data_IF_870451046071
#
_entry.id   IF_870451046071
#
_cell.length_a   1.000
_cell.length_b   1.000
_cell.length_c   1.000
_cell.angle_alpha   90.00
_cell.angle_beta   90.00
_cell.angle_gamma   90.00
#
_symmetry.space_group_name_H-M   'P 1'
#
loop_
_entity.id
_entity.type
_entity.pdbx_description
1 polymer ?
#
# COMPACT_ATOMS: atom_id res chain seq x y z
N UNK A 1 4.23 -33.66 15.69
CA UNK A 1 4.55 -32.22 16.36
C UNK A 1 3.97 -31.77 14.86
N UNK A 2 3.04 -30.98 14.75
CA UNK A 2 2.99 -30.04 14.24
C UNK A 2 3.66 -28.85 14.03
N UNK A 3 4.22 -28.19 12.70
CA UNK A 3 4.90 -27.42 12.45
C UNK A 3 4.28 -26.60 11.66
N UNK A 4 4.32 -25.18 11.59
CA UNK A 4 3.89 -24.52 10.52
C UNK A 4 4.53 -25.06 9.09
N UNK A 5 4.17 -25.13 8.31
CA UNK A 5 4.41 -25.40 6.83
C UNK A 5 4.60 -23.65 6.21
N UNK A 6 5.86 -24.00 5.30
CA UNK A 6 5.85 -22.81 4.66
C UNK A 6 4.77 -21.87 4.05
N UNK A 7 3.51 -23.16 3.54
CA UNK A 7 2.80 -22.54 2.66
C UNK A 7 2.10 -22.11 4.24
N UNK A 8 1.54 -22.26 5.26
CA UNK A 8 0.91 -21.86 6.37
C UNK A 8 1.36 -20.32 7.03
N UNK A 9 2.50 -20.78 6.83
CA UNK A 9 3.57 -19.05 7.21
C UNK A 9 2.84 -18.35 5.99
N UNK A 10 3.22 -18.88 5.03
CA UNK A 10 3.12 -17.68 4.12
C UNK A 10 1.29 -17.00 3.87
N UNK A 11 0.35 -17.74 4.47
CA UNK A 11 -0.74 -17.49 4.17
C UNK A 11 -1.37 -16.17 5.21
N UNK A 12 -0.57 -16.64 6.75
CA UNK A 12 -0.55 -16.19 7.84
C UNK A 12 -0.15 -14.20 7.31
N UNK A 13 1.12 -14.54 6.86
CA UNK A 13 1.51 -13.17 6.45
C UNK A 13 0.53 -11.92 5.29
N UNK A 14 0.25 -13.53 4.57
CA UNK A 14 -1.06 -12.58 3.53
C UNK A 14 -2.44 -12.28 4.46
N UNK A 15 -2.49 -13.02 5.18
CA UNK A 15 -3.86 -12.66 5.92
C UNK A 15 -3.17 -11.08 6.60
N UNK A 16 -2.34 -10.84 7.52
CA UNK A 16 -1.79 -10.03 8.31
C UNK A 16 -1.68 -8.88 7.31
N UNK A 17 -0.99 -9.03 6.15
CA UNK A 17 -0.72 -7.72 5.34
C UNK A 17 -2.16 -7.46 5.26
N UNK A 18 -3.22 -8.32 4.69
CA UNK A 18 -4.64 -7.56 3.75
C UNK A 18 -5.33 -6.42 5.08
N UNK A 19 -5.41 -6.91 6.41
CA UNK A 19 -5.56 -6.21 7.81
C UNK A 19 -4.83 -4.87 7.98
N UNK A 20 -3.57 -4.66 7.65
CA UNK A 20 -2.91 -3.66 7.62
C UNK A 20 -3.33 -2.92 6.31
N UNK A 21 -3.53 -3.36 5.53
CA UNK A 21 -3.88 -2.70 3.85
C UNK A 21 -5.44 -2.09 4.23
N UNK A 22 -6.23 -3.13 4.96
CA UNK A 22 -8.02 -2.72 5.35
C UNK A 22 -7.25 -1.43 5.99
N UNK A 23 -6.96 -1.23 7.48
CA UNK A 23 -6.39 -0.42 8.06
C UNK A 23 -6.43 1.36 7.74
N UNK A 24 -5.13 0.99 6.96
CA UNK A 24 -5.05 2.17 6.32
C UNK A 24 -5.64 2.90 5.18
N UNK A 25 -6.30 1.41 4.24
CA UNK A 25 -6.89 2.20 3.23
C UNK A 25 -8.44 3.36 3.88
N UNK A 26 -8.72 2.22 5.02
CA UNK A 26 -9.72 3.22 5.97
C UNK A 26 -9.22 4.28 6.18
N UNK A 27 -7.68 4.45 6.54
CA UNK A 27 -7.53 5.85 7.35
C UNK A 27 -7.79 6.73 6.67
N UNK A 28 -6.92 6.54 5.00
CA UNK A 28 -6.96 7.47 4.41
C UNK A 28 -8.10 7.85 3.69
N UNK A 29 -9.09 7.01 2.89
CA UNK A 29 -10.49 7.18 2.86
C UNK A 29 -11.18 8.04 3.66
N UNK A 30 -11.06 7.91 4.92
CA UNK A 30 -12.13 8.50 5.74
C UNK A 30 -11.28 10.12 6.03
N UNK A 31 -10.04 10.30 5.38
CA UNK A 31 -9.23 11.30 5.74
C UNK A 31 -8.79 11.59 7.53
N UNK A 32 -8.56 10.25 8.27
CA UNK A 32 -8.43 10.60 9.79
C UNK A 32 -7.09 10.46 9.79
N UNK A 33 -6.09 11.19 8.80
CA UNK A 33 -4.73 11.55 8.57
C UNK A 33 -4.57 13.49 8.37
N UNK A 34 -4.29 14.26 9.07
CA UNK A 34 -4.53 15.53 8.99
C UNK A 34 -3.27 15.72 8.06
N UNK A 35 -3.58 15.45 6.88
CA UNK A 35 -1.98 16.26 6.13
C UNK A 35 -2.46 17.07 5.01
N UNK A 36 -2.44 18.18 5.15
CA UNK A 36 -3.44 18.73 3.51
C UNK A 36 -2.65 17.93 2.08
N UNK A 37 -1.93 17.22 2.08
CA UNK A 37 -1.64 16.44 0.83
C UNK A 37 -2.16 15.14 0.91
N UNK A 38 -2.48 14.49 1.84
CA UNK A 38 -3.42 13.16 1.90
C UNK A 38 -4.67 13.14 1.77
N UNK A 39 -5.30 14.59 2.45
CA UNK A 39 -6.93 15.40 2.24
C UNK A 39 -7.34 15.70 0.71
N UNK A 40 -6.13 16.32 0.01
CA UNK A 40 -6.32 16.44 -1.10
C UNK A 40 -6.29 15.13 -2.61
N UNK A 41 -6.00 14.42 -1.78
CA UNK A 41 -5.53 12.61 -3.22
C UNK A 41 -6.27 11.78 -2.47
N UNK A 42 -7.00 11.07 -3.25
CA UNK A 42 -7.81 9.98 -2.92
C UNK A 42 -6.54 8.97 -3.70
N UNK A 43 -6.09 8.31 -2.51
CA UNK A 43 -4.90 7.16 -2.26
C UNK A 43 -5.32 5.89 -2.66
N UNK A 44 -5.05 4.88 -3.17
CA UNK A 44 -5.25 3.20 -2.92
C UNK A 44 -4.33 2.68 -2.26
N UNK A 45 -3.89 2.01 -1.20
CA UNK A 45 -3.36 1.00 -0.81
C UNK A 45 -3.40 -0.25 -1.68
N UNK A 46 -2.51 -0.49 -2.53
CA UNK A 46 -3.03 -1.51 -3.21
C UNK A 46 -2.56 -3.16 -2.80
N UNK A 47 -1.49 -2.87 -2.04
CA UNK A 47 -0.60 -4.19 -1.50
C UNK A 47 -0.22 -3.85 -0.37
N UNK A 48 0.03 -4.64 0.65
CA UNK A 48 1.04 -4.98 2.06
C UNK A 48 1.71 -6.01 1.90
N UNK A 49 3.14 -6.12 2.14
CA UNK A 49 3.39 -7.23 1.96
C UNK A 49 4.45 -7.46 3.41
N UNK A 50 4.10 -7.91 4.29
CA UNK A 50 4.95 -7.40 5.54
C UNK A 50 5.80 -9.18 5.32
N UNK A 51 7.48 -8.36 6.10
CA UNK A 51 8.07 -9.36 6.75
C UNK A 51 7.88 -10.49 7.33
N UNK A 52 8.67 -11.96 7.72
CA UNK A 52 8.32 -12.73 8.34
C UNK A 52 7.91 -12.85 9.54
N UNK A 53 8.70 -11.93 10.41
CA UNK A 53 8.64 -11.95 11.47
C UNK A 53 7.62 -10.77 12.00
N UNK A 54 6.97 -10.09 11.06
CA UNK A 54 5.74 -9.01 11.14
C UNK A 54 6.45 -7.68 11.59
N UNK A 55 7.59 -7.46 11.26
CA UNK A 55 7.86 -6.37 12.22
C UNK A 55 8.08 -4.85 11.02
N UNK A 56 8.21 -5.28 10.07
CA UNK A 56 8.18 -4.63 8.68
C UNK A 56 7.26 -5.16 7.72
N UNK A 57 6.33 -3.87 7.15
CA UNK A 57 5.11 -3.65 5.77
C UNK A 57 5.89 -3.21 4.95
N UNK A 58 5.81 -3.61 3.90
CA UNK A 58 6.01 -2.79 2.45
C UNK A 58 4.48 -2.18 1.96
N UNK A 59 4.43 -1.04 1.42
CA UNK A 59 2.77 -0.80 1.92
C UNK A 59 3.03 0.07 0.25
N UNK A 60 2.47 -0.70 -0.68
CA UNK A 60 2.07 0.16 -2.30
C UNK A 60 1.16 0.80 -2.75
N UNK A 61 1.23 2.00 -2.28
CA UNK A 61 0.33 3.10 -2.71
C UNK A 61 0.63 3.46 -4.05
N UNK A 62 -0.84 4.24 -4.71
CA UNK A 62 -1.47 4.96 -6.08
C UNK A 62 -2.11 6.03 -5.75
N UNK A 63 -2.03 6.81 -6.12
CA UNK A 63 -2.69 8.19 -6.44
C UNK A 63 -3.69 7.93 -7.45
N UNK A 64 -5.29 7.90 -7.15
CA UNK A 64 -6.14 7.33 -8.20
C UNK A 64 -6.23 8.49 -8.96
N UNK A 65 -6.03 9.61 -9.05
CA UNK A 65 -6.14 10.11 -10.26
C UNK A 65 -5.19 10.78 -10.74
N UNK A 66 -3.90 9.90 -10.51
CA UNK A 66 -2.29 10.17 -11.39
C UNK A 66 -1.72 11.75 -10.22
N UNK A 67 -0.70 11.65 -11.13
CA UNK A 67 0.12 12.83 -10.72
C UNK A 67 0.80 12.90 -9.02
N UNK A 68 1.27 13.42 -9.09
CA UNK A 68 1.62 13.96 -7.39
C UNK A 68 1.84 12.94 -6.44
N UNK A 69 2.94 11.90 -7.26
CA UNK A 69 3.17 10.38 -6.83
C UNK A 69 4.09 10.95 -5.25
N UNK A 70 5.22 11.61 -5.71
CA UNK A 70 6.05 11.94 -4.96
C UNK A 70 5.66 12.73 -3.42
N UNK A 71 4.92 13.65 -3.93
CA UNK A 71 3.95 14.25 -2.66
C UNK A 71 3.44 13.22 -2.12
N UNK A 72 2.85 12.12 -2.53
CA UNK A 72 1.48 11.71 -1.68
C UNK A 72 2.69 10.50 -0.88
N UNK A 73 3.76 10.08 -1.59
CA UNK A 73 4.81 9.52 -0.88
C UNK A 73 5.31 10.32 0.34
N UNK A 74 5.79 11.67 0.26
CA UNK A 74 6.31 12.23 1.18
C UNK A 74 5.69 12.74 2.78
N UNK A 75 4.58 13.11 2.06
CA UNK A 75 3.08 13.19 3.02
C UNK A 75 2.88 11.74 3.73
N UNK A 76 2.86 10.82 3.23
CA UNK A 76 2.95 9.15 3.95
C UNK A 76 3.92 9.00 4.90
N UNK A 77 5.73 9.70 4.37
CA UNK A 77 6.03 8.98 5.13
C UNK A 77 6.61 10.26 6.29
N UNK A 78 5.76 11.17 6.11
CA UNK A 78 5.95 12.20 7.40
C UNK A 78 5.03 11.90 8.69
N UNK A 79 4.12 10.71 8.14
CA UNK A 79 3.26 10.42 8.53
C UNK A 79 3.20 9.33 9.29
N UNK A 80 3.73 8.53 9.39
CA UNK A 80 5.00 7.08 9.61
C UNK A 80 4.36 7.04 10.44
N UNK A 81 5.13 7.72 11.76
CA UNK A 81 4.88 7.18 13.39
C UNK A 81 3.07 7.14 13.91
N UNK A 82 2.66 8.00 13.08
CA UNK A 82 0.91 7.93 13.38
C UNK A 82 0.45 6.92 12.77
N UNK A 83 0.91 6.86 11.55
CA UNK A 83 0.54 5.47 11.00
C UNK A 83 0.34 3.93 11.36
N UNK A 84 1.72 4.32 11.96
CA UNK A 84 2.31 2.89 12.22
C UNK A 84 1.51 2.68 13.70
N UNK A 85 1.69 3.61 14.49
CA UNK A 85 0.27 3.50 15.82
C UNK A 85 -0.75 3.06 15.75
N UNK A 86 -1.56 3.52 14.71
CA UNK A 86 -3.11 3.71 14.39
C UNK A 86 -3.13 1.60 13.74
N UNK A 87 -2.20 1.37 13.45
CA UNK A 87 -2.06 -0.06 12.79
C UNK A 87 -2.02 -0.52 14.09
N UNK A 88 -0.86 -0.79 15.18
CA UNK A 88 -0.71 -1.59 15.87
C UNK A 88 -2.16 -1.93 16.70
N UNK A 89 -2.44 -0.21 16.95
CA UNK A 89 -3.95 -0.15 18.01
C UNK A 89 -5.00 -0.97 17.53
N UNK A 90 -5.38 -0.56 16.36
CA UNK A 90 -6.64 -1.31 15.37
C UNK A 90 -6.28 -2.71 15.31
N UNK A 91 -5.25 -2.96 15.16
CA UNK A 91 -5.20 -4.55 14.90
C UNK A 91 -4.98 -5.67 15.90
N UNK A 92 -4.32 -4.88 17.32
CA UNK A 92 -3.97 -5.81 18.79
C UNK A 92 -2.61 -6.09 18.53
N UNK A 93 -1.69 -5.24 18.33
CA UNK A 93 -0.18 -5.81 17.93
C UNK A 93 0.51 -5.41 19.00
N UNK A 94 1.13 -6.10 19.35
CA UNK A 94 2.21 -6.15 20.30
C UNK A 94 3.12 -4.90 20.02
N UNK A 95 3.91 -5.06 18.43
CA UNK A 95 4.70 -4.03 18.11
C UNK A 95 4.50 -3.49 16.63
N UNK A 96 4.32 -2.26 16.41
CA UNK A 96 3.76 -1.27 15.58
C UNK A 96 4.83 -2.03 14.41
N UNK A 97 4.26 -2.65 13.45
CA UNK A 97 5.23 -2.56 11.91
C UNK A 97 5.67 -1.62 11.46
N UNK A 98 7.11 -1.43 10.99
CA UNK A 98 8.07 -0.32 10.65
C UNK A 98 6.96 -0.48 8.97
N UNK A 99 6.42 0.86 8.99
CA UNK A 99 5.61 1.08 7.19
C UNK A 99 6.83 1.81 6.28
N UNK A 100 6.84 0.86 5.11
CA UNK A 100 7.72 1.71 4.41
C UNK A 100 6.82 1.89 2.92
N UNK A 101 6.68 2.97 2.33
CA UNK A 101 5.48 3.36 1.61
C UNK A 101 5.95 3.14 0.14
N UNK A 102 6.16 3.07 -0.31
CA UNK A 102 6.08 2.31 -1.68
C UNK A 102 5.39 3.37 -2.79
N UNK A 103 5.91 3.17 -4.42
CA UNK A 103 4.94 3.24 -5.58
C UNK A 103 4.38 1.79 -5.83
N UNK A 104 3.09 1.94 -6.73
CA UNK A 104 2.67 0.87 -6.81
C UNK A 104 2.51 1.33 -8.49
N UNK A 105 3.76 0.43 -9.15
CA UNK A 105 3.87 0.61 -10.51
C UNK A 105 3.67 -0.31 -11.47
N UNK A 106 3.20 -1.49 -10.83
CA UNK A 106 2.84 -2.69 -11.42
C UNK A 106 1.23 -2.34 -12.66
N UNK A 107 0.37 -1.90 -12.44
CA UNK A 107 -0.25 -1.18 -13.74
C UNK A 107 0.50 -0.27 -14.30
N UNK A 108 0.91 0.63 -14.29
CA UNK A 108 2.03 1.47 -15.25
C UNK A 108 3.07 0.44 -16.57
N UNK A 109 3.40 -0.50 -15.36
CA UNK A 109 4.63 -1.48 -15.80
C UNK A 109 3.45 -2.59 -17.35
N UNK A 110 2.32 -3.02 -16.77
CA UNK A 110 1.12 -3.70 -17.16
C UNK A 110 1.00 -2.86 -18.68
N UNK A 111 0.72 -1.11 -18.82
CA UNK A 111 0.11 -0.72 -19.64
C UNK A 111 1.32 -0.07 -20.59
N UNK A 112 2.89 -0.31 -20.36
CA UNK A 112 3.64 0.18 -20.82
C UNK A 112 3.88 -1.53 -21.76
N UNK A 113 3.48 -2.50 -20.94
CA UNK A 113 3.63 -3.71 -21.98
C UNK A 113 2.72 -3.87 -23.28
N UNK A 114 1.72 -3.97 -22.54
CA UNK A 114 0.51 -3.65 -23.58
C UNK A 114 1.04 -2.89 -24.75
N UNK A 115 1.10 -1.46 -24.58
CA UNK A 115 1.94 -0.59 -26.11
C UNK A 115 2.95 -1.34 -26.80
N UNK A 116 4.03 -1.76 -26.08
CA UNK A 116 4.77 -2.61 -26.77
C UNK A 116 4.10 -3.84 -27.72
N UNK A 117 3.42 -4.18 -27.09
CA UNK A 117 2.63 -5.20 -28.03
C UNK A 117 1.92 -5.06 -29.10
N UNK A 118 0.57 -4.20 -28.53
CA UNK A 118 -0.29 -3.53 -29.65
C UNK A 118 -0.71 -2.05 -29.37
N UNK A 119 0.27 -1.20 -30.17
CA UNK A 119 0.35 0.33 -30.35
C UNK A 119 -0.55 0.89 -30.45
N UNK A 120 -1.35 0.16 -31.49
CA UNK A 120 -2.52 0.74 -31.90
C UNK A 120 -3.60 0.44 -30.79
N UNK A 121 -3.80 -0.62 -30.35
CA UNK A 121 -4.77 -0.66 -28.95
C UNK A 121 -4.53 0.51 -27.68
N UNK A 122 -3.57 0.75 -27.65
CA UNK A 122 -2.57 1.49 -26.16
C UNK A 122 -2.64 3.00 -26.50
N UNK A 123 -3.38 3.35 -27.20
CA UNK A 123 -3.20 4.98 -27.16
C UNK A 123 -4.59 5.72 -27.02
N UNK A 124 -4.91 5.01 -25.79
CA UNK A 124 -6.24 5.66 -25.27
C UNK A 124 -6.31 7.36 -25.37
N UNK A 125 -5.43 7.32 -25.02
CA UNK A 125 -5.07 9.03 -24.76
C UNK A 125 -5.44 9.67 -26.32
N UNK A 126 -5.51 9.31 -27.27
CA UNK A 126 -5.28 9.85 -28.59
C UNK A 126 -6.39 9.81 -29.32
N UNK A 127 -7.63 9.09 -28.44
CA UNK A 127 -8.41 9.37 -29.21
C UNK A 127 -9.17 9.53 -28.67
#
# INVERSE_FOLDING_TARGET
>A
MARASTEDRSVRLLKVGERVRHVLSELLTRQQVHDDTLTAHQISVTEVRMSPDLRQAKVYVKPLLGGDEEDVLAALRRNTAYLQREVAQRLGLKFAPKLKFLADESFDEADRIDRLINPTISKPGLR
#
